data_IF_278751844242
#
_entry.id   IF_278751844242
#
_cell.length_a   1.000
_cell.length_b   1.000
_cell.length_c   1.000
_cell.angle_alpha   90.00
_cell.angle_beta   90.00
_cell.angle_gamma   90.00
#
_symmetry.space_group_name_H-M   'P 1'
#
loop_
_entity.id
_entity.type
_entity.pdbx_description
1 polymer ?
#
# COMPACT_ATOMS: atom_id res chain seq x y z
N UNK A 1 13.55 -14.65 23.65
CA UNK A 1 13.74 -15.73 22.55
C UNK A 1 13.91 -15.26 21.10
N UNK A 2 14.73 -15.30 20.40
CA UNK A 2 14.61 -14.81 19.20
C UNK A 2 13.41 -15.77 18.35
N UNK A 3 12.69 -15.50 17.51
CA UNK A 3 11.93 -15.86 16.51
C UNK A 3 12.44 -16.84 15.62
N UNK A 4 12.65 -17.90 15.53
CA UNK A 4 13.08 -19.26 14.62
C UNK A 4 12.27 -18.18 13.24
N UNK A 5 13.09 -18.38 12.13
CA UNK A 5 13.09 -17.57 10.62
C UNK A 5 12.40 -18.70 10.05
N UNK A 6 10.96 -18.54 9.72
CA UNK A 6 10.30 -19.41 9.04
C UNK A 6 9.83 -19.20 7.65
N UNK A 7 9.77 -19.80 6.53
CA UNK A 7 9.66 -20.09 5.20
C UNK A 7 8.73 -19.10 4.91
N UNK A 8 7.64 -18.59 5.83
CA UNK A 8 6.57 -18.00 6.00
C UNK A 8 7.34 -16.31 5.54
N UNK A 9 8.92 -16.27 6.69
CA UNK A 9 9.08 -14.82 6.22
C UNK A 9 10.35 -14.45 5.23
N UNK A 10 9.77 -15.56 4.19
CA UNK A 10 11.06 -15.52 2.88
C UNK A 10 10.13 -14.44 2.06
N UNK A 11 11.43 -14.01 1.26
CA UNK A 11 10.86 -12.90 0.42
C UNK A 11 9.92 -13.52 -1.08
N UNK A 12 8.61 -13.43 -1.66
CA UNK A 12 8.11 -13.86 -2.35
C UNK A 12 7.83 -13.15 -3.60
N UNK A 13 7.73 -13.34 -4.57
CA UNK A 13 7.44 -12.71 -5.77
C UNK A 13 5.93 -13.34 -6.00
N UNK A 14 5.19 -11.93 -5.86
CA UNK A 14 3.59 -12.21 -6.52
C UNK A 14 3.56 -11.78 -7.70
N UNK A 15 2.75 -12.52 -8.56
CA UNK A 15 2.58 -12.43 -10.30
C UNK A 15 0.85 -11.81 -10.04
N UNK A 16 0.26 -10.70 -10.09
CA UNK A 16 -0.91 -9.85 -9.97
C UNK A 16 -1.11 -9.83 -12.01
N UNK A 17 -2.31 -10.21 -11.85
CA UNK A 17 -2.68 -10.33 -13.55
C UNK A 17 -3.64 -8.38 -13.93
N UNK A 18 -3.20 -8.43 -14.96
CA UNK A 18 -3.26 -6.93 -15.35
C UNK A 18 -4.03 -7.06 -16.77
N UNK A 19 -5.42 -6.62 -16.46
CA UNK A 19 -5.97 -7.20 -17.89
C UNK A 19 -6.77 -5.76 -18.88
N UNK A 20 -5.98 -4.78 -18.62
CA UNK A 20 -5.56 -3.35 -18.68
C UNK A 20 -4.86 -2.05 -18.26
N UNK A 21 -4.45 -1.17 -18.67
CA UNK A 21 -3.73 0.06 -18.14
C UNK A 21 -4.03 0.33 -16.48
N UNK A 22 -3.42 -0.69 -15.31
CA UNK A 22 -3.90 -0.29 -14.65
C UNK A 22 -2.82 0.34 -13.91
N UNK A 23 -2.10 1.04 -14.22
CA UNK A 23 -1.15 1.87 -14.00
C UNK A 23 -1.94 3.54 -14.21
N UNK A 24 -2.58 3.77 -14.86
CA UNK A 24 -3.17 4.97 -14.93
C UNK A 24 -4.23 5.22 -14.56
N UNK A 25 -5.15 4.19 -14.16
CA UNK A 25 -6.10 3.49 -13.53
C UNK A 25 -5.88 4.18 -12.12
N UNK A 26 -4.73 3.01 -11.31
CA UNK A 26 -4.06 4.10 -10.27
C UNK A 26 -3.75 5.25 -9.84
N UNK A 27 -3.20 5.73 -10.85
CA UNK A 27 -2.76 7.07 -10.63
C UNK A 27 -3.45 7.68 -10.49
N UNK A 28 -4.95 7.81 -11.38
CA UNK A 28 -5.67 9.06 -11.55
C UNK A 28 -6.95 8.49 -10.44
N UNK A 29 -6.93 7.30 -9.35
CA UNK A 29 -7.65 7.12 -8.55
C UNK A 29 -7.75 8.10 -7.23
N UNK A 30 -6.97 8.34 -7.05
CA UNK A 30 -6.81 9.44 -5.74
C UNK A 30 -5.99 10.39 -6.11
N UNK A 31 -5.86 11.84 -5.30
CA UNK A 31 -5.42 12.86 -5.30
C UNK A 31 -3.48 12.57 -4.43
N UNK A 32 -2.98 12.61 -5.28
CA UNK A 32 -1.82 12.22 -5.17
C UNK A 32 -0.64 13.40 -4.73
N UNK A 33 0.11 13.77 -3.82
CA UNK A 33 0.74 15.00 -3.62
C UNK A 33 2.17 14.67 -3.77
N UNK A 34 2.93 15.69 -3.64
CA UNK A 34 4.35 16.04 -3.48
C UNK A 34 5.06 15.25 -1.94
N UNK A 35 5.75 14.33 -2.04
CA UNK A 35 6.00 13.94 -0.87
C UNK A 35 7.84 13.28 -0.81
N UNK A 36 8.60 13.98 -1.55
CA UNK A 36 9.92 13.72 -1.88
C UNK A 36 10.07 13.99 -2.98
N UNK A 37 11.18 13.84 -3.39
CA UNK A 37 12.06 14.59 -4.71
C UNK A 37 11.58 13.13 -5.52
N UNK A 38 10.52 13.33 -6.57
CA UNK A 38 10.25 12.69 -8.04
C UNK A 38 9.41 11.95 -7.20
N UNK A 39 8.55 12.26 -6.31
CA UNK A 39 7.53 10.73 -5.68
C UNK A 39 6.65 11.66 -5.01
N UNK A 40 5.08 11.84 -5.66
CA UNK A 40 4.08 11.53 -5.65
C UNK A 40 3.24 10.46 -4.47
N UNK A 41 2.73 10.76 -3.77
CA UNK A 41 2.48 10.08 -2.76
C UNK A 41 0.79 10.19 -2.39
N UNK A 42 0.31 9.09 -1.55
CA UNK A 42 -1.26 9.20 -0.89
C UNK A 42 -1.55 8.11 0.43
N UNK A 43 -2.49 8.49 1.21
CA UNK A 43 -3.14 7.39 2.02
C UNK A 43 -4.20 6.88 1.21
N UNK A 44 -4.70 5.59 1.28
CA UNK A 44 -5.71 4.90 0.92
C UNK A 44 -6.46 3.91 1.84
N UNK A 45 -7.91 4.45 3.06
CA UNK A 45 -8.47 3.29 3.74
C UNK A 45 -9.00 2.43 3.31
N UNK A 46 -9.82 1.59 3.42
CA UNK A 46 -11.37 1.18 3.48
C UNK A 46 -12.10 1.35 4.37
N UNK A 47 -12.89 1.99 5.24
CA UNK A 47 -14.09 1.90 6.07
C UNK A 47 -14.60 0.66 6.20
N UNK A 48 -15.04 0.03 7.75
CA UNK A 48 -15.74 -0.55 7.97
C UNK A 48 -16.75 0.07 8.78
N UNK A 49 -17.40 -1.02 9.55
CA UNK A 49 -18.09 -1.26 10.81
C UNK A 49 -17.92 -0.43 11.97
N UNK A 50 -16.48 -0.95 12.30
CA UNK A 50 -15.72 0.08 13.30
C UNK A 50 -15.19 1.27 13.14
N UNK A 51 -15.02 1.79 11.79
CA UNK A 51 -14.86 2.82 11.49
C UNK A 51 -13.68 3.12 10.66
N UNK A 52 -13.03 4.38 10.45
CA UNK A 52 -12.15 4.20 9.56
C UNK A 52 -10.56 3.90 10.30
N UNK A 53 -9.56 3.09 9.69
CA UNK A 53 -8.51 2.61 9.91
C UNK A 53 -7.42 4.01 10.21
N UNK A 54 -7.19 3.54 11.64
CA UNK A 54 -5.83 4.60 11.63
C UNK A 54 -4.58 4.66 10.87
N UNK A 55 -4.05 5.31 10.11
CA UNK A 55 -2.73 4.49 9.16
C UNK A 55 -1.92 5.82 9.69
N UNK A 56 -0.74 5.49 10.89
CA UNK A 56 0.65 6.29 11.09
C UNK A 56 1.71 6.26 10.04
N UNK A 57 1.60 7.48 9.38
CA UNK A 57 3.15 7.52 8.41
C UNK A 57 4.03 8.14 9.04
N UNK A 58 5.68 8.32 8.38
CA UNK A 58 6.30 8.90 8.35
C UNK A 58 6.46 10.60 8.03
N UNK A 59 5.92 9.93 6.56
CA UNK A 59 5.30 11.32 6.10
C UNK A 59 3.90 11.80 6.44
N UNK A 60 4.28 13.45 6.09
CA UNK A 60 3.35 14.53 6.64
C UNK A 60 2.31 14.58 5.28
N UNK A 61 1.58 14.18 5.35
CA UNK A 61 0.75 14.44 4.00
C UNK A 61 -0.41 15.91 4.86
N UNK A 62 -0.80 16.26 3.66
CA UNK A 62 -1.33 17.74 3.62
C UNK A 62 -3.00 17.11 3.42
N UNK A 63 -3.25 16.16 2.34
CA UNK A 63 -4.28 15.61 1.69
C UNK A 63 -4.83 14.48 3.16
N UNK A 64 -5.99 14.42 3.39
CA UNK A 64 -6.79 13.03 3.78
C UNK A 64 -6.41 12.10 3.31
N UNK A 65 -6.51 11.46 4.06
CA UNK A 65 -6.55 9.75 3.35
C UNK A 65 -7.77 9.07 2.81
N UNK A 66 -7.46 8.87 1.47
CA UNK A 66 -8.74 8.71 0.39
C UNK A 66 -9.52 7.19 0.64
N UNK A 67 -10.31 7.32 0.58
CA UNK A 67 -11.60 5.96 0.46
C UNK A 67 -10.97 5.02 -0.98
N UNK A 68 -11.31 3.56 -0.49
CA UNK A 68 -10.78 2.68 -1.39
C UNK A 68 -11.70 2.98 -2.70
N UNK A 69 -10.96 2.54 -3.68
CA UNK A 69 -11.88 2.79 -4.83
C UNK A 69 -12.43 1.30 -5.70
N UNK A 70 -13.24 0.82 -6.47
CA UNK A 70 -13.14 -0.41 -6.90
C UNK A 70 -11.71 -0.94 -7.89
N UNK A 71 -11.24 -0.20 -8.25
CA UNK A 71 -9.94 -0.71 -8.57
C UNK A 71 -8.76 -0.93 -7.51
N UNK A 72 -9.06 -0.35 -6.28
CA UNK A 72 -7.73 -0.50 -5.27
C UNK A 72 -8.50 -1.92 -4.41
N UNK A 73 -10.00 -2.12 -4.45
CA UNK A 73 -10.76 -3.19 -3.85
C UNK A 73 -9.96 -4.49 -4.56
N UNK A 74 -10.17 -4.35 -6.33
CA UNK A 74 -10.06 -5.65 -6.65
C UNK A 74 -8.74 -5.83 -7.05
N UNK A 75 -7.32 -5.36 -7.13
CA UNK A 75 -5.79 -4.94 -6.52
C UNK A 75 -5.84 -5.96 -5.37
N UNK A 76 -6.29 -5.33 -4.06
CA UNK A 76 -6.10 -5.79 -3.45
C UNK A 76 -6.74 -6.93 -2.65
N UNK A 77 -7.72 -7.53 -3.15
CA UNK A 77 -8.31 -9.27 -3.33
C UNK A 77 -7.55 -10.04 -3.82
N UNK A 78 -6.85 -9.71 -5.08
CA UNK A 78 -5.89 -10.41 -6.26
C UNK A 78 -4.80 -10.85 -4.92
N UNK A 79 -3.99 -9.39 -4.64
CA UNK A 79 -2.58 -9.63 -3.88
C UNK A 79 -2.90 -10.79 -2.52
N UNK A 80 -4.40 -10.50 -1.84
CA UNK A 80 -4.99 -11.21 -0.50
C UNK A 80 -4.66 -12.61 -1.38
N UNK A 81 -5.62 -13.14 -2.32
CA UNK A 81 -5.37 -14.08 -2.86
C UNK A 81 -3.95 -14.78 -3.46
N UNK A 82 -3.39 -14.47 -4.34
CA UNK A 82 -2.33 -14.58 -4.29
C UNK A 82 -1.40 -15.07 -3.07
N UNK A 83 -1.28 -14.20 -2.18
CA UNK A 83 -0.31 -14.01 -1.17
C UNK A 83 -0.55 -15.06 0.10
N UNK A 84 -2.11 -15.56 -0.26
CA UNK A 84 -2.83 -16.21 1.05
C UNK A 84 -2.48 -15.97 2.20
N UNK A 85 -3.09 -14.45 2.41
CA UNK A 85 -3.37 -13.70 3.63
C UNK A 85 -4.49 -14.12 3.81
N UNK A 86 -4.81 -14.03 5.45
CA UNK A 86 -6.02 -14.58 6.15
C UNK A 86 -6.63 -13.25 6.71
N UNK A 87 -5.95 -12.10 6.23
CA UNK A 87 -6.66 -10.93 6.38
C UNK A 87 -6.87 -9.78 5.14
N UNK A 88 -7.87 -9.20 5.35
CA UNK A 88 -8.16 -7.99 4.29
C UNK A 88 -7.56 -7.09 4.59
N UNK A 89 -6.74 -6.56 3.37
CA UNK A 89 -6.21 -4.98 3.31
C UNK A 89 -6.98 -3.97 3.83
N UNK A 90 -7.12 -3.04 4.56
CA UNK A 90 -8.53 -2.07 5.30
C UNK A 90 -7.46 -0.74 4.59
N UNK A 91 -6.01 -0.59 4.23
CA UNK A 91 -5.43 -0.01 4.13
C UNK A 91 -4.19 0.37 3.41
N UNK A 92 -4.01 0.92 2.69
CA UNK A 92 -2.65 0.88 1.77
C UNK A 92 -1.86 2.50 1.73
N UNK A 93 -0.64 2.37 1.53
CA UNK A 93 -0.13 3.34 0.75
C UNK A 93 0.09 3.50 -0.38
N UNK A 94 -0.07 4.43 -1.47
CA UNK A 94 0.39 4.79 -2.62
C UNK A 94 1.07 5.33 -3.40
N UNK A 95 2.02 5.04 -3.59
CA UNK A 95 3.40 6.22 -4.31
C UNK A 95 3.82 5.88 -6.04
N UNK A 96 3.75 6.78 -6.51
CA UNK A 96 4.30 7.22 -7.96
C UNK A 96 5.39 7.95 -7.94
N UNK A 97 6.39 7.10 -8.84
CA UNK A 97 8.15 7.72 -8.84
C UNK A 97 8.04 7.89 -10.01
N UNK A 98 9.03 8.84 -10.26
CA UNK A 98 9.49 9.63 -11.54
C UNK A 98 11.17 9.20 -11.58
N UNK A 99 11.67 9.31 -12.49
CA UNK A 99 13.12 9.11 -12.72
C UNK A 99 14.41 9.99 -11.77
N UNK A 100 13.79 10.52 -11.27
CA UNK A 100 14.02 11.85 -10.56
C UNK A 100 14.89 10.85 -9.01
N UNK A 101 13.99 9.99 -8.93
CA UNK A 101 14.28 9.29 -7.39
C UNK A 101 14.94 7.55 -8.19
N UNK A 102 15.95 7.17 -7.51
CA UNK A 102 16.39 6.28 -8.14
C UNK A 102 16.66 5.47 -6.89
N UNK A 103 17.11 5.69 -5.85
CA UNK A 103 17.40 4.84 -5.03
C UNK A 103 16.37 4.81 -4.03
N UNK A 104 16.18 3.58 -3.00
CA UNK A 104 15.24 3.54 -1.92
C UNK A 104 16.38 2.48 -0.49
N UNK A 105 16.32 3.40 0.43
CA UNK A 105 17.45 2.86 1.36
C UNK A 105 16.65 1.72 2.13
N UNK A 106 17.70 0.90 2.85
CA UNK A 106 17.18 -0.03 3.51
C UNK A 106 16.51 0.69 4.59
N UNK A 107 14.75 0.32 4.95
CA UNK A 107 14.10 0.42 6.09
C UNK A 107 13.01 -0.81 6.22
N UNK A 108 12.45 -0.49 7.60
CA UNK A 108 11.04 -1.13 7.91
C UNK A 108 9.58 -0.23 7.97
N UNK A 109 8.81 -0.88 7.26
CA UNK A 109 7.34 -0.19 7.67
C UNK A 109 7.20 0.06 9.50
N UNK A 110 6.54 1.20 9.42
CA UNK A 110 5.56 0.88 11.00
C UNK A 110 4.64 0.05 11.16
N UNK A 111 4.41 -0.37 12.09
CA UNK A 111 3.39 -1.75 12.88
C UNK A 111 2.84 -1.42 14.06
N UNK A 112 3.18 -0.27 14.54
CA UNK A 112 2.05 0.18 15.56
C UNK A 112 0.79 -0.06 15.13
N UNK A 113 0.37 -0.17 14.24
CA UNK A 113 -1.13 -0.23 14.02
C UNK A 113 -1.59 -1.77 13.41
N UNK A 114 -0.63 -2.64 13.66
CA UNK A 114 -0.90 -3.94 13.09
C UNK A 114 -1.20 -4.68 14.78
N UNK A 115 -2.15 -5.28 15.15
CA UNK A 115 -2.43 -6.55 15.87
C UNK A 115 -2.03 -8.13 15.38
#
# INVERSE_FOLDING_TARGET
MPRLHDRADEFRPLWVHMDYNLFEELLWSAPLEVVGKGRLGGVLVHPCALGVPIVRTTTAYAQPAQCFLPVHERLAQQVQSCASLPVAFNNALIECYSNAYATMGFHSDQAQDLE
#
